data_IF_374194314607
#
_entry.id   IF_374194314607
#
_cell.length_a   1.000
_cell.length_b   1.000
_cell.length_c   1.000
_cell.angle_alpha   90.00
_cell.angle_beta   90.00
_cell.angle_gamma   90.00
#
_symmetry.space_group_name_H-M   'P 1'
#
loop_
_entity.id
_entity.type
_entity.pdbx_description
1 polymer ?
#
# COMPACT_ATOMS: atom_id res chain seq x y z
N UNK A 1 -7.31 -10.87 19.58
CA UNK A 1 -6.27 -11.50 20.41
C UNK A 1 -4.82 -11.14 20.30
N UNK A 2 -4.31 -11.13 19.32
CA UNK A 2 -3.10 -10.90 19.02
C UNK A 2 -1.89 -10.07 19.61
N UNK A 3 -2.61 -8.57 19.18
CA UNK A 3 -1.89 -7.75 20.68
C UNK A 3 -1.78 -7.88 22.12
N UNK A 4 -2.81 -8.53 22.73
CA UNK A 4 -2.67 -9.17 23.77
C UNK A 4 -2.33 -10.57 24.52
N UNK A 5 -2.13 -11.37 23.86
CA UNK A 5 -1.61 -12.34 23.88
C UNK A 5 -0.28 -11.91 24.18
N UNK A 6 0.12 -11.16 23.21
CA UNK A 6 1.65 -11.53 22.59
C UNK A 6 2.62 -10.73 23.21
N UNK A 7 1.57 -9.21 24.03
CA UNK A 7 1.69 -8.09 25.00
C UNK A 7 2.73 -7.17 24.20
N UNK A 8 2.59 -7.26 22.71
CA UNK A 8 3.08 -6.55 21.89
C UNK A 8 2.49 -4.75 21.71
N UNK A 9 1.90 -4.47 22.35
CA UNK A 9 1.08 -2.97 22.14
C UNK A 9 2.10 -1.72 22.54
N UNK A 10 2.81 -1.45 22.75
CA UNK A 10 4.57 -0.76 23.69
C UNK A 10 5.02 -1.27 22.11
N UNK A 11 5.70 -2.11 21.71
CA UNK A 11 6.78 -2.71 20.67
C UNK A 11 5.84 -2.01 19.39
N UNK A 12 4.18 -2.30 18.80
CA UNK A 12 4.02 -2.16 18.01
C UNK A 12 3.73 -0.46 17.65
N UNK A 13 3.54 0.15 18.86
CA UNK A 13 3.39 1.64 18.17
C UNK A 13 5.03 2.47 18.11
N UNK A 14 6.14 1.88 18.88
CA UNK A 14 7.36 2.77 18.43
C UNK A 14 7.78 2.95 16.68
N UNK A 15 6.89 1.77 15.97
CA UNK A 15 7.30 2.43 15.14
C UNK A 15 6.74 3.93 14.33
N UNK A 16 5.84 4.16 15.19
CA UNK A 16 5.51 5.64 14.45
C UNK A 16 6.63 6.78 15.31
N UNK A 17 7.52 6.92 16.20
CA UNK A 17 8.37 7.73 17.07
C UNK A 17 9.19 7.55 15.97
N UNK A 18 9.94 6.44 15.26
CA UNK A 18 11.23 5.84 14.54
C UNK A 18 10.97 6.08 13.27
N UNK A 19 10.03 6.33 12.61
CA UNK A 19 9.63 6.36 11.44
C UNK A 19 8.87 7.43 11.13
N UNK A 20 7.90 8.10 11.78
CA UNK A 20 7.16 9.11 11.82
C UNK A 20 7.38 10.71 12.21
N UNK A 21 8.85 10.76 12.92
CA UNK A 21 9.22 11.56 14.01
C UNK A 21 9.59 13.07 12.76
N UNK A 22 9.74 12.60 12.02
CA UNK A 22 10.34 13.53 10.76
C UNK A 22 9.66 14.38 10.38
N UNK A 23 8.24 13.56 9.87
CA UNK A 23 7.06 13.89 9.12
C UNK A 23 7.31 12.85 7.90
N UNK A 24 5.48 12.95 7.89
CA UNK A 24 5.53 11.97 6.52
C UNK A 24 6.39 12.70 5.05
N UNK A 25 6.53 11.99 4.42
CA UNK A 25 7.57 12.14 3.24
C UNK A 25 9.03 12.39 3.94
N UNK A 26 9.35 12.68 4.84
CA UNK A 26 10.80 13.63 5.59
C UNK A 26 11.97 12.63 5.40
N UNK A 27 11.71 11.21 4.84
CA UNK A 27 12.82 10.19 4.75
C UNK A 27 13.23 10.68 3.44
N UNK A 28 14.40 10.08 3.07
CA UNK A 28 15.70 10.38 2.15
C UNK A 28 14.87 8.98 0.94
N UNK A 29 14.72 7.97 1.52
CA UNK A 29 14.25 7.00 0.83
C UNK A 29 12.93 7.50 -0.16
N UNK A 30 11.77 8.01 0.47
CA UNK A 30 10.99 8.68 -0.21
C UNK A 30 11.15 9.97 -1.24
N UNK A 31 12.12 9.92 -1.83
CA UNK A 31 12.87 10.66 -2.71
C UNK A 31 13.40 9.32 -3.71
N UNK A 32 14.12 8.28 -3.68
CA UNK A 32 14.42 7.20 -4.42
C UNK A 32 12.97 6.63 -5.26
N UNK A 33 12.94 6.75 -6.92
CA UNK A 33 11.54 6.31 -7.52
C UNK A 33 12.09 4.60 -7.24
N UNK A 34 10.89 4.08 -7.15
CA UNK A 34 11.15 2.84 -7.21
C UNK A 34 10.36 2.00 -8.88
N UNK A 35 11.64 1.37 -9.33
CA UNK A 35 11.83 1.21 -11.23
C UNK A 35 11.34 -0.06 -11.04
N UNK A 36 11.14 -1.12 -10.19
CA UNK A 36 10.33 -2.27 -10.03
C UNK A 36 8.79 -2.32 -10.88
N UNK A 37 8.48 -3.51 -11.65
CA UNK A 37 6.84 -3.29 -12.07
C UNK A 37 6.01 -3.48 -10.85
N UNK A 38 4.81 -2.84 -10.70
CA UNK A 38 4.49 -1.84 -9.80
C UNK A 38 3.04 -2.34 -10.28
N UNK A 39 2.27 -2.75 -9.10
CA UNK A 39 0.48 -3.01 -9.08
C UNK A 39 -0.10 -2.41 -8.13
N UNK A 40 -0.61 -1.08 -8.27
CA UNK A 40 -1.67 -0.22 -7.40
C UNK A 40 -3.30 -0.51 -6.74
N UNK A 41 -3.99 -0.63 -5.82
CA UNK A 41 -5.24 -1.09 -5.60
C UNK A 41 -5.39 0.07 -4.29
N UNK A 42 -6.30 1.27 -5.37
CA UNK A 42 -7.08 2.59 -4.66
C UNK A 42 -8.41 2.06 -4.11
N UNK A 43 -8.06 1.80 -2.91
CA UNK A 43 -9.13 1.82 -2.76
C UNK A 43 -9.94 3.31 -2.02
N UNK A 44 -11.12 3.69 -1.83
CA UNK A 44 -11.87 4.66 -1.94
C UNK A 44 -11.94 5.56 -0.25
N UNK A 45 -11.95 4.33 0.66
CA UNK A 45 -11.79 4.72 2.19
C UNK A 45 -10.51 4.49 2.33
N UNK A 46 -9.68 4.55 1.80
CA UNK A 46 -7.88 4.43 2.87
C UNK A 46 -7.57 5.98 3.05
N UNK A 47 -6.98 6.01 3.70
CA UNK A 47 -6.23 7.23 5.37
C UNK A 47 -5.83 8.38 4.31
N UNK A 48 -4.61 7.78 3.32
CA UNK A 48 -4.10 8.64 2.59
C UNK A 48 -4.75 8.05 0.90
N UNK A 49 -5.40 8.85 0.36
CA UNK A 49 -5.62 8.50 -1.38
C UNK A 49 -4.44 8.84 -1.92
N UNK A 50 -3.84 8.19 -3.44
CA UNK A 50 -3.03 8.31 -4.25
C UNK A 50 -3.73 7.95 -5.20
N UNK A 51 -3.75 9.43 -6.07
CA UNK A 51 -4.21 9.59 -7.43
C UNK A 51 -3.20 8.73 -8.46
N UNK A 52 -3.53 8.19 -9.47
CA UNK A 52 -2.32 7.72 -10.35
C UNK A 52 -1.32 8.88 -10.89
N UNK A 53 -1.51 10.38 -10.68
CA UNK A 53 -0.35 10.91 -11.12
C UNK A 53 0.60 11.68 -10.15
N UNK A 54 -0.08 11.01 -9.09
CA UNK A 54 1.31 10.94 -7.56
C UNK A 54 1.65 9.65 -7.46
N UNK A 55 1.07 9.03 -7.77
CA UNK A 55 1.85 7.33 -7.68
C UNK A 55 2.45 7.40 -8.88
N UNK A 56 2.40 8.11 -10.04
CA UNK A 56 3.62 8.31 -11.07
C UNK A 56 4.86 8.71 -10.65
N UNK A 57 4.71 9.74 -9.87
CA UNK A 57 6.05 10.43 -9.42
C UNK A 57 7.06 9.83 -8.63
N UNK A 58 6.44 8.63 -7.92
CA UNK A 58 7.30 7.74 -7.59
C UNK A 58 7.61 6.27 -8.17
N UNK A 59 6.57 5.45 -8.53
CA UNK A 59 6.83 4.64 -9.69
C UNK A 59 6.68 4.40 -10.39
N UNK A 60 8.17 4.11 -10.96
CA UNK A 60 7.81 4.86 -12.79
C UNK A 60 7.33 3.52 -13.85
N UNK A 61 7.75 2.18 -13.13
CA UNK A 61 6.62 1.33 -14.05
C UNK A 61 6.06 0.29 -13.29
N UNK A 62 4.70 1.30 -13.75
CA UNK A 62 3.32 0.68 -12.87
C UNK A 62 2.75 -0.16 -13.98
N UNK A 63 2.36 -1.40 -13.58
CA UNK A 63 1.71 -2.38 -14.73
C UNK A 63 0.08 -2.66 -14.62
N UNK A 64 -0.28 -2.13 -13.56
CA UNK A 64 -1.33 -2.20 -13.36
C UNK A 64 -1.85 -1.16 -12.24
N UNK A 65 -3.43 -0.32 -12.24
CA UNK A 65 -3.25 0.72 -11.15
C UNK A 65 -5.56 0.62 -11.56
N UNK A 66 -5.42 0.18 -10.47
CA UNK A 66 -7.38 -0.07 -10.29
C UNK A 66 -7.85 0.77 -9.40
N UNK A 67 -8.54 1.61 -9.39
CA UNK A 67 -9.53 2.40 -8.42
C UNK A 67 -10.51 1.44 -8.04
N UNK A 68 -10.61 0.81 -6.97
CA UNK A 68 -11.51 0.18 -6.38
C UNK A 68 -12.67 0.66 -5.92
N UNK A 69 -14.26 -0.33 -6.47
CA UNK A 69 -15.50 0.15 -6.14
C UNK A 69 -15.74 0.88 -4.67
N UNK A 70 -15.35 0.31 -3.82
CA UNK A 70 -15.78 -0.11 -1.94
C UNK A 70 -14.58 -0.35 -1.94
N UNK A 71 -14.55 -0.28 -0.03
CA UNK A 71 -13.28 -0.47 0.31
C UNK A 71 -12.23 0.08 0.97
N UNK A 72 -11.65 0.15 2.15
CA UNK A 72 -10.97 1.47 2.88
C UNK A 72 -9.45 0.55 3.13
N UNK A 73 -9.18 1.57 4.52
CA UNK A 73 -7.46 0.76 5.02
C UNK A 73 -6.94 -0.84 5.35
N UNK A 74 -8.56 -1.48 5.56
CA UNK A 74 -8.02 -2.87 6.08
C UNK A 74 -9.04 -3.65 4.76
N UNK A 75 -8.51 -2.90 3.57
CA UNK A 75 -9.00 -3.61 2.22
C UNK A 75 -8.83 -5.27 1.96
N UNK A 76 -7.73 -6.13 2.82
CA UNK A 76 -8.04 -7.21 2.67
C UNK A 76 -8.90 -8.08 3.67
N UNK A 77 -9.53 -7.25 4.50
CA UNK A 77 -10.21 -7.88 5.59
C UNK A 77 -11.63 -7.17 5.04
N UNK A 78 -11.93 -5.88 4.64
CA UNK A 78 -13.16 -5.25 4.26
C UNK A 78 -13.47 -6.30 3.34
N UNK A 79 -12.67 -6.14 1.81
CA UNK A 79 -12.86 -6.25 0.38
C UNK A 79 -11.92 -7.49 -0.03
N UNK A 80 -11.77 -8.60 0.86
CA UNK A 80 -11.02 -9.87 0.33
C UNK A 80 -10.94 -10.57 -1.27
N UNK A 81 -12.16 -10.52 -2.23
CA UNK A 81 -12.38 -11.34 -3.10
C UNK A 81 -11.64 -9.67 -3.93
N UNK A 82 -12.16 -8.84 -3.94
CA UNK A 82 -11.66 -8.01 -4.66
C UNK A 82 -10.01 -7.59 -4.64
N UNK A 83 -9.51 -7.12 -3.32
CA UNK A 83 -8.08 -7.20 -3.38
C UNK A 83 -7.21 -8.36 -4.37
N UNK A 84 -8.18 -9.77 -3.64
CA UNK A 84 -7.06 -10.83 -3.90
C UNK A 84 -7.48 -10.93 -6.06
N UNK A 85 -8.34 -10.65 -6.58
CA UNK A 85 -8.38 -10.67 -7.53
C UNK A 85 -8.00 -9.70 -8.55
N UNK A 86 -7.53 -8.38 -8.16
CA UNK A 86 -6.55 -7.42 -8.37
C UNK A 86 -5.08 -8.13 -8.44
N UNK A 87 -4.51 -8.71 -7.23
CA UNK A 87 -3.38 -9.60 -6.65
C UNK A 87 -3.12 -10.15 -8.10
N UNK A 88 -4.20 -11.34 -8.66
CA UNK A 88 -4.21 -12.25 -9.27
C UNK A 88 -3.77 -11.77 -10.86
N UNK A 89 -4.63 -10.92 -11.12
CA UNK A 89 -4.58 -9.45 -12.37
C UNK A 89 -3.18 -9.20 -12.62
N UNK A 90 -2.38 -8.62 -11.57
CA UNK A 90 -1.48 -8.29 -11.59
C UNK A 90 -0.08 -9.18 -11.41
N UNK A 91 -0.27 -10.30 -11.09
CA UNK A 91 0.96 -11.37 -11.49
C UNK A 91 0.53 -11.87 -12.48
N UNK A 92 -0.28 -12.48 -13.27
CA UNK A 92 -0.70 -12.64 -14.53
C UNK A 92 -0.09 -11.97 -15.81
N UNK A 93 0.25 -10.76 -15.48
CA UNK A 93 0.25 -9.91 -16.62
C UNK A 93 2.11 -9.47 -16.58
N UNK A 94 2.41 -9.87 -15.29
CA UNK A 94 3.78 -9.93 -14.92
C UNK A 94 4.48 -11.58 -15.67
N UNK A 95 3.52 -12.75 -15.14
CA UNK A 95 4.07 -13.54 -16.14
C UNK A 95 4.22 -14.01 -17.34
N UNK A 96 3.45 -12.98 -18.17
CA UNK A 96 2.80 -13.09 -19.73
C UNK A 96 4.20 -12.36 -20.17
N UNK A 97 4.89 -11.33 -19.42
CA UNK A 97 6.03 -10.60 -20.00
C UNK A 97 7.23 -11.29 -20.07
#
# INVERSE_FOLDING_TARGET
MIYWVSGCITSSVRFYKENLGQGIGGSQHDKVPVKVPTGVASFPSELMHCPLSWAKGQYTNIVSFKFMPRGGHFAALEEPALLADHIRQFTRKLEQK
#
